data_IF_203184086268
#
_entry.id   IF_203184086268
#
_cell.length_a   1.000
_cell.length_b   1.000
_cell.length_c   1.000
_cell.angle_alpha   90.00
_cell.angle_beta   90.00
_cell.angle_gamma   90.00
#
_symmetry.space_group_name_H-M   'P 1'
#
loop_
_entity.id
_entity.type
_entity.pdbx_description
1 polymer ?
#
# COMPACT_ATOMS: atom_id res chain seq x y z
N UNK A 1 -18.98 8.21 -17.67
CA UNK A 1 -18.01 9.31 -17.02
C UNK A 1 -17.43 8.33 -16.66
N UNK A 2 -16.18 8.64 -16.06
CA UNK A 2 -14.64 7.74 -15.60
C UNK A 2 -15.33 7.37 -13.91
N UNK A 3 -14.64 6.93 -13.04
CA UNK A 3 -14.83 6.17 -12.03
C UNK A 3 -14.97 7.63 -10.59
N UNK A 4 -15.75 7.75 -10.21
CA UNK A 4 -15.83 8.53 -8.92
C UNK A 4 -14.87 8.98 -7.91
N UNK A 5 -14.26 7.41 -7.03
CA UNK A 5 -13.37 7.45 -6.43
C UNK A 5 -12.35 6.73 -6.84
N UNK A 6 -10.90 6.95 -6.18
CA UNK A 6 -10.06 5.76 -6.10
C UNK A 6 -9.59 5.36 -4.75
N UNK A 7 -9.88 4.27 -3.61
CA UNK A 7 -10.00 3.88 -2.83
C UNK A 7 -8.16 2.66 -2.32
N UNK A 8 -6.97 3.73 -2.24
CA UNK A 8 -6.44 2.80 -1.67
C UNK A 8 -5.92 2.15 -0.31
N UNK A 9 -6.21 0.82 -0.51
CA UNK A 9 -6.04 -0.22 1.01
C UNK A 9 -4.65 -0.80 0.85
N UNK A 10 -4.03 -0.37 2.28
CA UNK A 10 -2.53 -1.25 2.70
C UNK A 10 -2.96 -2.61 2.76
N UNK A 11 -2.39 -3.26 2.98
CA UNK A 11 -2.23 -4.95 3.42
C UNK A 11 -2.31 -4.66 4.93
N UNK A 12 -3.01 -5.65 5.46
CA UNK A 12 -2.56 -6.21 6.88
C UNK A 12 -0.99 -6.55 7.68
N UNK A 13 -1.28 -6.83 8.94
CA UNK A 13 -0.24 -7.25 9.50
C UNK A 13 0.46 -8.74 9.05
N UNK A 14 1.96 -8.83 8.73
CA UNK A 14 2.25 -10.32 8.04
C UNK A 14 3.03 -10.64 9.29
N UNK A 15 2.19 -12.05 8.75
CA UNK A 15 3.51 -12.81 9.75
C UNK A 15 4.87 -13.55 9.72
N UNK A 16 5.89 -12.13 10.41
CA UNK A 16 7.24 -12.00 10.06
C UNK A 16 7.73 -12.34 11.64
N UNK A 17 7.51 -13.29 11.80
CA UNK A 17 8.48 -13.85 13.69
C UNK A 17 9.72 -13.23 13.93
N UNK A 18 10.34 -13.02 12.13
CA UNK A 18 12.09 -12.93 12.49
C UNK A 18 12.38 -11.59 11.65
N UNK A 19 11.57 -10.67 11.74
CA UNK A 19 11.45 -9.14 11.67
C UNK A 19 11.75 -8.73 10.27
N UNK A 20 12.33 -9.94 9.55
CA UNK A 20 12.99 -9.34 7.84
C UNK A 20 12.27 -8.45 7.71
N UNK A 21 12.96 -7.38 6.55
CA UNK A 21 13.00 -6.75 5.59
C UNK A 21 12.38 -7.37 4.21
N UNK A 22 10.76 -8.30 4.30
CA UNK A 22 10.34 -9.13 3.08
C UNK A 22 9.86 -8.35 1.80
N UNK A 23 9.66 -7.28 1.60
CA UNK A 23 9.81 -6.72 0.44
C UNK A 23 8.84 -7.53 -0.36
N UNK A 24 9.49 -7.99 -1.94
CA UNK A 24 8.85 -9.03 -2.40
C UNK A 24 9.36 -10.69 -2.69
N UNK A 25 10.02 -10.62 -1.00
CA UNK A 25 9.90 -12.14 -0.99
C UNK A 25 8.54 -12.67 -0.78
N UNK A 26 8.51 -13.77 -1.31
CA UNK A 26 7.39 -15.10 -1.00
C UNK A 26 7.11 -15.45 0.34
N UNK A 27 5.77 -16.35 0.80
CA UNK A 27 6.12 -17.05 1.85
C UNK A 27 5.95 -16.04 3.23
N UNK A 28 5.17 -14.67 3.16
CA UNK A 28 5.03 -13.75 4.01
C UNK A 28 3.18 -13.89 3.77
N UNK A 29 2.80 -14.82 4.39
CA UNK A 29 1.09 -14.03 4.14
C UNK A 29 0.54 -13.17 5.40
N UNK A 30 -0.64 -13.22 5.71
CA UNK A 30 -0.88 -12.11 6.60
C UNK A 30 -0.59 -13.05 7.90
N UNK A 31 -0.69 -12.05 9.84
CA UNK A 31 -1.28 -12.91 10.33
C UNK A 31 -2.47 -13.08 10.76
N UNK A 32 -3.58 -13.67 11.45
CA UNK A 32 -4.44 -14.02 12.03
C UNK A 32 -5.12 -12.52 12.47
N UNK A 33 -3.94 -11.77 13.27
CA UNK A 33 -4.49 -10.52 13.26
C UNK A 33 -4.58 -9.40 11.59
N UNK A 34 -3.70 -9.85 10.62
CA UNK A 34 -3.44 -9.21 9.49
C UNK A 34 -4.75 -9.57 9.10
N UNK A 35 -5.59 -10.88 9.09
CA UNK A 35 -6.54 -11.07 8.37
C UNK A 35 -8.15 -10.02 9.15
N UNK A 36 -7.92 -10.14 10.43
CA UNK A 36 -8.49 -9.16 11.44
C UNK A 36 -8.87 -7.55 10.33
N UNK A 37 -7.73 -7.63 10.12
CA UNK A 37 -7.60 -5.97 10.06
C UNK A 37 -8.10 -5.98 8.50
N UNK A 38 -7.64 -6.93 7.80
CA UNK A 38 -8.50 -6.87 6.66
C UNK A 38 -9.94 -6.98 6.25
N UNK A 39 -10.76 -7.80 7.27
CA UNK A 39 -11.83 -7.93 7.73
C UNK A 39 -12.59 -6.56 7.66
N UNK A 40 -11.92 -5.46 9.11
CA UNK A 40 -12.71 -4.29 9.26
C UNK A 40 -12.36 -3.24 8.08
N UNK A 41 -11.26 -3.35 7.28
CA UNK A 41 -10.88 -2.54 5.91
C UNK A 41 -11.83 -2.52 4.87
N UNK A 42 -12.33 -3.80 4.98
CA UNK A 42 -13.58 -4.28 4.09
C UNK A 42 -15.41 -3.77 4.76
N UNK A 43 -15.05 -3.66 5.64
CA UNK A 43 -16.45 -3.02 6.46
C UNK A 43 -16.40 -2.10 6.65
N UNK A 44 -14.97 -0.98 6.83
CA UNK A 44 -14.85 0.29 6.78
C UNK A 44 -15.45 1.02 5.40
N UNK A 45 -15.32 0.00 4.17
CA UNK A 45 -15.14 0.44 2.95
C UNK A 45 -16.81 0.45 2.98
N UNK A 46 -17.58 -0.50 3.32
CA UNK A 46 -19.11 -1.26 2.88
C UNK A 46 -19.79 0.41 3.68
N UNK A 47 -18.87 0.57 4.55
CA UNK A 47 -19.47 1.40 5.74
C UNK A 47 -19.97 3.78 5.06
N UNK A 48 -18.94 3.45 4.22
CA UNK A 48 -18.66 4.62 3.45
C UNK A 48 -20.10 4.38 2.34
N UNK A 49 -20.52 3.48 1.81
CA UNK A 49 -21.44 3.42 1.05
C UNK A 49 -21.25 3.63 -0.19
N UNK A 50 -19.98 3.08 -0.57
CA UNK A 50 -18.68 2.89 -2.11
C UNK A 50 -20.01 2.00 -2.99
N UNK A 51 -19.68 2.44 -4.16
CA UNK A 51 -19.90 1.75 -5.41
C UNK A 51 -18.77 1.03 -6.54
N UNK A 52 -18.35 0.23 -6.34
CA UNK A 52 -16.73 -0.37 -6.61
C UNK A 52 -17.46 -1.38 -7.33
N UNK A 53 -16.55 -1.00 -8.71
CA UNK A 53 -16.57 -1.28 -10.11
C UNK A 53 -15.81 -2.45 -10.10
N UNK A 54 -13.87 -2.34 -9.45
CA UNK A 54 -12.89 -2.70 -9.59
C UNK A 54 -12.17 -3.05 -8.49
N UNK A 55 -11.90 -3.95 -8.42
CA UNK A 55 -10.27 -4.38 -7.10
C UNK A 55 -9.33 -4.66 -7.58
N UNK A 56 -8.41 -3.90 -7.81
CA UNK A 56 -7.09 -3.99 -8.39
C UNK A 56 -6.11 -4.45 -7.11
N UNK A 57 -5.13 -5.63 -7.51
CA UNK A 57 -4.50 -6.04 -6.22
C UNK A 57 -3.09 -6.24 -6.86
N UNK A 58 -2.23 -6.03 -5.50
CA UNK A 58 -0.74 -6.41 -6.24
C UNK A 58 -0.46 -7.66 -6.13
N UNK A 59 0.37 -7.73 -6.79
CA UNK A 59 0.42 -9.86 -6.99
C UNK A 59 1.14 -10.48 -5.48
N UNK A 60 1.44 -10.16 -4.64
CA UNK A 60 2.04 -10.56 -3.51
C UNK A 60 1.20 -10.86 -2.90
N UNK A 61 1.10 -12.29 -2.07
CA UNK A 61 0.15 -13.28 -1.27
C UNK A 61 -0.56 -12.21 0.23
N UNK A 62 0.14 -11.32 0.52
CA UNK A 62 -0.35 -10.07 1.87
C UNK A 62 -1.40 -9.79 1.35
N UNK A 63 -1.18 -8.91 -0.09
CA UNK A 63 -2.03 -8.12 -0.76
C UNK A 63 -3.24 -8.74 -1.03
N UNK A 64 -3.12 -9.97 -1.92
CA UNK A 64 -4.29 -10.82 -2.20
C UNK A 64 -4.78 -11.01 -1.01
N UNK A 65 -4.53 -11.82 -0.15
CA UNK A 65 -5.25 -11.98 0.93
C UNK A 65 -6.01 -10.86 2.06
N UNK A 66 -5.82 -9.63 1.89
CA UNK A 66 -6.42 -8.17 2.16
C UNK A 66 -7.66 -8.10 1.46
N UNK A 67 -7.49 -8.83 0.01
CA UNK A 67 -8.42 -8.25 -0.69
C UNK A 67 -9.46 -8.74 -0.94
N UNK A 68 -9.31 -10.11 -0.14
CA UNK A 68 -10.12 -11.33 -0.26
C UNK A 68 -12.01 -10.92 -0.02
N UNK A 69 -11.39 -10.74 1.60
CA UNK A 69 -12.97 -9.84 2.33
C UNK A 69 -13.78 -8.79 1.58
N UNK A 70 -12.45 -8.05 1.00
CA UNK A 70 -13.10 -6.98 -0.03
C UNK A 70 -13.99 -7.59 -1.10
N UNK A 71 -13.21 -8.57 -1.56
CA UNK A 71 -14.23 -8.68 -2.68
C UNK A 71 -15.09 -9.63 -2.43
N UNK A 72 -15.36 -10.55 -1.18
CA UNK A 72 -16.50 -11.11 -0.81
C UNK A 72 -17.44 -9.88 -0.77
N UNK A 73 -17.32 -8.78 0.23
CA UNK A 73 -18.27 -7.90 0.30
C UNK A 73 -18.96 -7.56 -0.65
N UNK A 74 -18.16 -6.71 -1.76
CA UNK A 74 -18.84 -6.30 -2.81
C UNK A 74 -18.89 -7.27 -4.04
N UNK A 75 -18.64 -8.43 -4.15
CA UNK A 75 -19.24 -8.98 -5.28
C UNK A 75 -18.03 -8.87 -6.15
N UNK A 76 -16.76 -8.72 -6.25
CA UNK A 76 -15.59 -8.30 -7.16
C UNK A 76 -14.50 -9.34 -7.28
N UNK A 77 -14.04 -9.75 -8.55
CA UNK A 77 -12.91 -10.51 -8.77
C UNK A 77 -11.92 -9.57 -8.65
N UNK A 78 -10.65 -10.44 -7.79
CA UNK A 78 -9.18 -9.93 -7.91
C UNK A 78 -8.83 -9.70 -9.70
N UNK A 79 -8.52 -8.36 -9.86
CA UNK A 79 -7.55 -8.09 -11.02
C UNK A 79 -6.24 -7.45 -10.63
N UNK A 80 -4.76 -8.65 -11.17
CA UNK A 80 -3.64 -8.13 -10.63
C UNK A 80 -3.28 -7.36 -11.32
N UNK A 81 -2.70 -5.89 -10.93
CA UNK A 81 -1.81 -4.43 -10.93
C UNK A 81 0.03 -4.58 -10.62
N UNK A 82 0.40 -4.90 -11.79
CA UNK A 82 2.05 -5.27 -11.33
C UNK A 82 2.55 -3.87 -11.07
N UNK A 83 1.43 -2.86 -11.61
CA UNK A 83 2.31 -1.45 -11.07
C UNK A 83 2.03 -1.01 -9.74
N UNK A 84 1.12 -1.61 -9.18
CA UNK A 84 1.06 -1.15 -7.54
C UNK A 84 1.43 -1.95 -6.69
N UNK A 85 2.75 -2.95 -6.44
CA UNK A 85 3.71 -3.54 -6.26
C UNK A 85 4.76 -2.96 -5.40
N UNK A 86 5.21 -4.02 -4.23
CA UNK A 86 5.95 -3.02 -3.13
C UNK A 86 7.58 -2.53 -3.81
N UNK A 87 7.69 -1.90 -3.74
CA UNK A 87 9.00 -1.60 -4.45
C UNK A 87 10.21 -2.66 -3.93
N UNK A 88 11.11 -2.72 -5.20
CA UNK A 88 12.57 -3.82 -4.98
C UNK A 88 13.40 -2.87 -3.66
N UNK A 89 14.16 -3.77 -2.38
CA UNK A 89 15.62 -3.67 -2.02
C UNK A 89 16.49 -4.21 -1.78
N UNK A 90 18.04 -3.66 -2.17
CA UNK A 90 18.49 -4.45 -1.87
C UNK A 90 18.59 -5.27 -0.23
N UNK A 91 17.80 -4.44 0.55
CA UNK A 91 18.05 -5.17 2.15
C UNK A 91 16.98 -6.31 2.03
N UNK A 92 16.47 -6.48 1.23
CA UNK A 92 15.71 -7.49 1.24
C UNK A 92 16.01 -8.84 2.00
N UNK A 93 15.07 -9.63 2.89
CA UNK A 93 16.00 -10.94 4.05
C UNK A 93 16.94 -10.86 5.23
N UNK A 94 17.46 -9.42 5.17
CA UNK A 94 17.98 -9.37 6.54
C UNK A 94 17.09 -8.92 7.48
N UNK A 95 17.46 -8.21 8.71
CA UNK A 95 16.73 -7.93 9.57
C UNK A 95 16.21 -6.45 9.97
N UNK A 96 15.69 -6.00 10.14
CA UNK A 96 15.52 -4.49 10.40
C UNK A 96 16.07 -4.16 10.67
N UNK A 97 16.37 -2.65 11.33
CA UNK A 97 16.98 -1.90 11.79
C UNK A 97 18.77 -1.63 12.03
N UNK A 98 19.10 -0.99 12.73
CA UNK A 98 20.38 -1.01 12.93
C UNK A 98 21.25 -2.07 13.07
N UNK A 99 20.46 -3.37 13.93
CA UNK A 99 20.99 -4.39 14.05
C UNK A 99 21.92 -4.84 12.78
N UNK A 100 20.66 -5.29 11.56
CA UNK A 100 20.87 -5.92 10.33
C UNK A 100 22.99 -4.76 10.00
N UNK A 101 22.83 -3.56 10.14
CA UNK A 101 24.23 -3.27 9.93
C UNK A 101 24.92 -3.39 10.45
N UNK A 102 25.13 -4.10 11.83
CA UNK A 102 26.38 -4.18 13.01
C UNK A 102 26.33 -5.23 12.53
N UNK A 103 25.77 -6.27 12.67
CA UNK A 103 25.53 -7.70 11.54
C UNK A 103 26.23 -8.36 10.35
N UNK A 104 26.45 -7.17 9.07
CA UNK A 104 26.57 -7.04 7.86
C UNK A 104 27.13 -5.75 7.62
N UNK A 105 27.98 -5.11 7.70
CA UNK A 105 28.94 -3.95 7.59
C UNK A 105 28.70 -3.65 6.01
N UNK A 106 28.93 -4.43 5.38
CA UNK A 106 29.20 -4.14 3.90
C UNK A 106 27.43 -3.98 3.49
N UNK A 107 26.68 -3.91 4.41
CA UNK A 107 25.01 -3.46 3.45
C UNK A 107 25.38 -1.70 4.00
N UNK A 108 26.37 -0.79 4.57
CA UNK A 108 26.33 0.69 4.42
C UNK A 108 26.86 0.65 3.03
N UNK A 109 27.20 0.18 2.08
CA UNK A 109 27.83 0.59 0.96
C UNK A 109 26.05 1.18 0.47
N UNK A 110 25.22 0.58 0.33
CA UNK A 110 23.68 0.86 0.33
C UNK A 110 23.26 2.20 0.62
N UNK A 111 23.73 2.45 1.58
CA UNK A 111 23.15 3.50 2.32
C UNK A 111 23.84 4.96 1.97
N UNK A 112 24.28 5.60 1.20
CA UNK A 112 24.80 6.39 0.76
C UNK A 112 24.42 7.46 0.09
N UNK A 113 22.88 7.35 -0.18
CA UNK A 113 22.35 8.42 -0.84
C UNK A 113 20.84 8.32 -0.49
N UNK A 114 20.41 8.64 0.74
CA UNK A 114 18.85 8.82 0.95
C UNK A 114 17.91 10.03 0.56
N UNK A 115 18.78 10.69 0.01
CA UNK A 115 17.38 11.78 -1.25
C UNK A 115 16.83 10.86 -2.37
N UNK A 116 17.90 10.19 -3.16
CA UNK A 116 17.56 8.84 -3.91
C UNK A 116 18.00 7.75 -3.06
N UNK A 117 16.81 6.93 -3.15
CA UNK A 117 17.12 5.68 -2.48
C UNK A 117 18.06 4.70 -2.55
N UNK A 118 19.28 4.47 -2.36
CA UNK A 118 20.99 3.65 -3.19
C UNK A 118 20.46 2.38 -3.08
N UNK A 119 19.88 1.97 -1.83
CA UNK A 119 19.46 0.41 -1.22
C UNK A 119 17.98 -0.16 -2.28
N UNK A 120 17.07 1.07 -2.92
CA UNK A 120 15.94 0.53 -3.58
C UNK A 120 15.52 1.13 -4.81
N UNK A 121 14.14 0.80 -5.30
CA UNK A 121 13.46 1.67 -6.29
C UNK A 121 13.75 3.34 -5.97
N UNK A 122 13.79 4.07 -7.16
CA UNK A 122 13.72 5.61 -6.89
C UNK A 122 12.37 5.65 -6.28
N UNK A 123 12.01 6.72 -5.40
CA UNK A 123 10.49 7.60 -5.07
C UNK A 123 10.11 8.01 -6.14
N UNK A 124 10.39 8.33 -6.98
CA UNK A 124 10.02 9.12 -8.62
C UNK A 124 9.25 7.93 -9.12
N UNK A 125 10.08 7.07 -9.82
CA UNK A 125 9.85 5.75 -9.86
C UNK A 125 8.16 4.82 -9.74
N UNK A 126 8.63 4.99 -8.16
CA UNK A 126 7.33 4.30 -7.67
C UNK A 126 5.89 5.15 -7.88
N UNK A 127 6.02 6.71 -7.09
CA UNK A 127 5.07 7.88 -7.49
C UNK A 127 4.55 7.57 -9.50
N UNK A 128 5.43 7.73 -9.98
CA UNK A 128 4.78 7.64 -11.44
C UNK A 128 3.80 6.44 -11.42
N UNK A 129 4.57 4.96 -11.27
CA UNK A 129 3.86 3.56 -11.96
C UNK A 129 2.83 3.76 -11.14
N UNK A 130 2.58 4.35 -9.67
CA UNK A 130 1.55 4.37 -8.85
C UNK A 130 -0.09 4.56 -9.58
N UNK A 131 0.87 6.14 -10.08
CA UNK A 131 0.05 7.27 -10.83
C UNK A 131 -0.49 6.83 -11.70
N UNK A 132 0.20 6.23 -12.65
CA UNK A 132 -0.26 5.52 -14.24
C UNK A 132 -1.18 4.88 -13.73
N UNK A 133 -1.25 3.90 -13.24
CA UNK A 133 -1.90 2.47 -12.52
C UNK A 133 -3.50 2.98 -11.89
N UNK A 134 -3.61 4.32 -11.39
CA UNK A 134 -4.30 5.14 -10.72
C UNK A 134 -5.32 5.85 -11.68
N UNK A 135 -4.72 6.24 -12.34
CA UNK A 135 -5.62 7.24 -14.01
C UNK A 135 -5.72 5.91 -14.75
N UNK A 136 -5.08 5.12 -15.16
CA UNK A 136 -5.61 4.21 -16.12
C UNK A 136 -7.05 3.59 -15.99
N UNK A 137 -6.85 3.16 -14.58
CA UNK A 137 -8.36 2.47 -13.33
C UNK A 137 -9.03 3.68 -13.76
N UNK A 138 -9.03 4.70 -13.47
CA UNK A 138 -9.91 5.69 -13.14
C UNK A 138 -10.98 5.89 -14.96
N UNK A 139 -9.50 6.00 -15.77
CA UNK A 139 -10.25 6.51 -16.88
C UNK A 139 -10.95 4.71 -17.54
N UNK A 140 -10.77 3.71 -17.09
CA UNK A 140 -11.52 2.81 -18.24
C UNK A 140 -12.66 2.15 -17.30
N UNK A 141 -12.57 2.98 -16.19
CA UNK A 141 -14.19 2.45 -15.01
C UNK A 141 -15.00 3.53 -15.20
N UNK A 142 -16.23 2.69 -15.96
CA UNK A 142 -17.09 3.26 -16.35
C UNK A 142 -17.88 3.78 -14.89
N UNK A 143 -18.12 5.35 -14.43
CA UNK A 143 -18.78 5.38 -13.15
C UNK A 143 -18.46 4.51 -11.93
N UNK A 144 -18.75 4.46 -10.41
CA UNK A 144 -18.32 4.41 -9.39
C UNK A 144 -16.76 4.36 -8.96
N UNK A 145 -16.58 2.97 -8.03
CA UNK A 145 -15.38 3.92 -7.76
C UNK A 145 -14.63 2.39 -8.03
N UNK A 146 -13.06 2.28 -7.43
CA UNK A 146 -12.03 1.62 -7.61
C UNK A 146 -11.55 1.56 -6.67
N UNK A 147 -11.10 0.25 -6.11
CA UNK A 147 -10.41 -0.34 -5.06
C UNK A 147 -9.03 -0.74 -5.03
N UNK A 148 -7.74 0.19 -4.67
CA UNK A 148 -7.17 -1.13 -4.71
C UNK A 148 -6.06 -1.70 -3.42
N UNK A 149 -5.45 -2.61 -4.04
CA UNK A 149 -4.90 -3.19 -2.13
C UNK A 149 -3.49 -3.16 -2.49
N UNK A 150 -2.67 -2.59 -2.15
CA UNK A 150 -1.29 -2.29 -2.30
C UNK A 150 -0.59 -2.32 -1.08
N UNK A 151 0.45 -1.60 -0.89
CA UNK A 151 1.58 -1.55 0.24
C UNK A 151 2.18 -0.24 0.75
N UNK A 152 2.66 0.07 2.11
CA UNK A 152 3.00 1.37 2.59
C UNK A 152 3.82 2.40 1.32
N UNK A 153 4.99 2.18 0.82
CA UNK A 153 5.72 2.85 0.29
C UNK A 153 5.36 3.55 -0.92
N UNK A 154 4.74 2.28 -1.94
CA UNK A 154 3.99 2.51 -2.68
C UNK A 154 2.45 3.39 -2.79
N UNK A 155 1.85 3.57 -1.39
CA UNK A 155 0.42 4.54 -1.09
C UNK A 155 1.04 6.06 -1.04
N UNK A 156 2.15 6.38 0.11
CA UNK A 156 2.32 7.00 0.67
C UNK A 156 3.19 7.78 -0.59
N UNK A 157 3.96 7.39 -1.69
CA UNK A 157 4.36 8.11 -2.47
C UNK A 157 3.53 8.67 -3.61
N UNK A 158 2.29 7.69 -3.54
CA UNK A 158 1.20 8.45 -4.29
C UNK A 158 0.63 9.82 -3.89
N UNK A 159 0.44 9.74 -2.44
CA UNK A 159 -0.15 10.87 -1.56
C UNK A 159 1.00 11.87 -1.67
N UNK A 160 2.48 11.55 -1.38
CA UNK A 160 2.88 12.70 -1.24
C UNK A 160 3.19 13.19 -3.09
N UNK A 161 2.99 12.58 -3.99
CA UNK A 161 2.68 12.92 -5.52
C UNK A 161 1.60 14.22 -5.39
N UNK A 162 0.84 14.03 -5.05
CA UNK A 162 -0.49 14.16 -5.43
C UNK A 162 -0.51 15.92 -4.60
N UNK A 163 0.22 15.81 -3.09
CA UNK A 163 0.54 16.89 -2.56
C UNK A 163 1.33 17.59 -3.15
N UNK A 164 2.64 17.60 -4.01
CA UNK A 164 3.61 18.07 -4.56
C UNK A 164 4.60 18.44 -3.46
N UNK A 165 4.07 17.17 -2.58
CA UNK A 165 5.25 17.02 -1.65
C UNK A 165 6.64 16.85 -1.85
N UNK A 166 8.01 17.02 -1.03
CA UNK A 166 9.26 16.16 -1.40
C UNK A 166 9.10 14.90 -1.42
N UNK A 167 9.44 13.99 -1.98
CA UNK A 167 9.59 12.36 -2.05
C UNK A 167 10.38 11.94 -0.74
N UNK A 168 11.45 12.39 -0.80
CA UNK A 168 12.72 12.02 -0.05
C UNK A 168 11.63 12.78 1.39
N UNK A 169 11.67 11.81 2.74
CA UNK A 169 11.19 12.02 3.58
C UNK A 169 11.45 10.57 4.70
N UNK A 170 11.14 11.09 6.43
CA UNK A 170 11.60 10.16 7.34
C UNK A 170 10.48 9.00 7.42
N UNK A 171 11.07 7.69 7.36
CA UNK A 171 9.89 6.51 7.38
C UNK A 171 8.81 6.77 8.69
N UNK A 172 9.47 7.00 9.57
CA UNK A 172 8.59 7.16 10.48
C UNK A 172 7.48 7.85 10.40
N UNK A 173 7.54 8.77 9.87
CA UNK A 173 6.75 10.35 9.38
C UNK A 173 5.34 9.54 8.33
N UNK A 174 5.23 8.29 7.97
CA UNK A 174 4.16 7.84 7.39
C UNK A 174 2.87 7.44 7.36
N UNK A 175 2.11 8.17 7.26
CA UNK A 175 0.55 8.49 7.05
C UNK A 175 -0.13 7.57 6.68
N UNK A 176 -0.12 5.62 7.03
CA UNK A 176 -0.18 5.23 5.99
C UNK A 176 0.06 3.68 6.94
N UNK A 177 -1.48 3.53 7.94
CA UNK A 177 -0.94 2.41 8.87
C UNK A 177 -1.69 1.11 8.39
N UNK A 178 -1.56 0.02 8.70
CA UNK A 178 -2.07 -1.57 8.34
C UNK A 178 -3.48 -1.39 8.31
N UNK A 179 -3.79 -1.82 6.90
CA UNK A 179 -5.36 -1.69 6.68
C UNK A 179 -6.20 -0.07 6.42
N UNK A 180 -4.97 0.83 6.42
CA UNK A 180 -5.52 2.25 6.25
C UNK A 180 -6.19 2.45 5.09
N UNK A 181 -7.10 3.10 4.66
CA UNK A 181 -8.00 3.52 3.09
C UNK A 181 -7.37 5.02 3.28
N UNK A 182 -6.78 5.43 2.20
CA UNK A 182 -6.64 6.10 1.59
C UNK A 182 -7.37 7.12 0.03
N UNK A 183 -8.20 7.82 0.22
CA UNK A 183 -9.04 8.10 -1.03
C UNK A 183 -8.50 9.50 -1.79
N UNK A 184 -8.55 9.05 -3.22
CA UNK A 184 -8.45 10.06 -4.23
C UNK A 184 -9.66 10.24 -4.88
N UNK A 185 -9.71 11.71 -5.41
CA UNK A 185 -10.62 12.26 -6.91
C UNK A 185 -9.54 12.34 -7.47
N UNK A 186 -9.98 12.84 -8.28
CA UNK A 186 -9.35 12.95 -10.08
C UNK A 186 -10.19 14.82 -10.34
N UNK A 187 -9.07 15.15 -10.56
CA UNK A 187 -9.66 16.77 -11.09
C UNK A 187 -8.17 16.74 -12.11
N UNK A 188 -8.59 17.37 -13.27
CA UNK A 188 -7.77 17.58 -14.41
C UNK A 188 -6.44 16.63 -14.44
N UNK A 189 -6.82 15.80 -14.55
CA UNK A 189 -5.23 14.44 -14.53
C UNK A 189 -4.83 14.51 -13.45
N UNK A 190 -4.89 14.92 -12.43
CA UNK A 190 -4.22 14.56 -11.10
C UNK A 190 -4.88 13.94 -10.06
N UNK A 191 -4.54 13.41 -9.16
CA UNK A 191 -4.66 12.68 -8.33
C UNK A 191 -5.05 13.78 -6.48
N UNK A 192 -6.03 13.83 -5.89
CA UNK A 192 -6.34 15.09 -4.83
C UNK A 192 -6.65 14.46 -4.09
N UNK A 193 -5.88 14.00 -2.69
CA UNK A 193 -6.44 13.11 -1.53
C UNK A 193 -7.56 13.86 -0.56
N UNK A 194 -8.63 12.96 -1.13
CA UNK A 194 -9.92 13.65 -0.05
C UNK A 194 -10.14 13.00 0.93
N UNK A 195 -9.66 11.33 1.82
CA UNK A 195 -9.94 11.12 2.74
C UNK A 195 -8.75 10.16 3.80
N UNK A 196 -8.91 9.79 4.97
CA UNK A 196 -7.91 8.87 5.01
C UNK A 196 -8.21 8.19 6.24
N UNK A 197 -8.73 6.97 6.51
CA UNK A 197 -9.62 6.39 7.58
C UNK A 197 -8.57 5.01 7.67
N UNK A 198 -8.21 4.53 9.03
CA UNK A 198 -7.51 3.80 10.08
C UNK A 198 -8.12 2.74 10.72
N UNK A 199 -8.99 1.83 10.05
CA UNK A 199 -10.37 0.50 10.66
C UNK A 199 -8.96 -0.12 11.48
N UNK A 200 -8.17 -0.37 10.93
CA UNK A 200 -7.42 -1.63 11.50
C UNK A 200 -6.80 -0.67 13.05
N UNK A 201 -6.08 0.14 13.21
CA UNK A 201 -5.56 0.40 14.53
C UNK A 201 -6.39 0.49 15.89
N UNK A 202 -8.08 0.11 15.51
CA UNK A 202 -8.76 -0.20 16.65
C UNK A 202 -8.19 -1.56 17.29
N UNK A 203 -8.02 -2.35 16.45
CA UNK A 203 -7.40 -4.12 16.69
C UNK A 203 -6.35 -4.07 17.31
N UNK A 204 -5.15 -3.10 17.28
CA UNK A 204 -3.83 -2.82 17.46
C UNK A 204 -4.20 -2.32 18.80
N UNK A 205 -5.34 -0.88 19.39
CA UNK A 205 -5.59 -0.48 20.94
C UNK A 205 -6.26 -1.31 21.53
N UNK A 206 -6.73 -2.54 21.69
CA UNK A 206 -7.50 -3.45 22.45
C UNK A 206 -7.04 -4.49 23.02
N UNK A 207 -5.61 -4.67 22.38
CA UNK A 207 -4.32 -5.64 22.57
C UNK A 207 -3.72 -5.22 23.33
N UNK A 208 -3.42 -3.84 23.34
CA UNK A 208 -1.97 -2.83 24.21
C UNK A 208 -2.56 -2.68 25.33
#
# INVERSE_FOLDING_TARGET
MPASRLHFVRHGEVFNPKGLLYERLDGFPLSDRGHQMAAAAAEELKSMGLNPKRLLVSPLERTRQSAAPVAKEFGLELEIEERIIEPWNKLKGYPMGAKALVANPGLAIHLYNPGRPSWGEPYREIADRMTEAALDAWENTSEGDVIFVSHQLPIWMTYRSAMGLRLPHNPQSRRCSLSSITSFEVDSGRLLPVDYREPGMKLIQEQA
#
